data_IF_264116268529
#
_entry.id   IF_264116268529
#
_cell.length_a   1.000
_cell.length_b   1.000
_cell.length_c   1.000
_cell.angle_alpha   90.00
_cell.angle_beta   90.00
_cell.angle_gamma   90.00
#
_symmetry.space_group_name_H-M   'P 1'
#
loop_
_entity.id
_entity.type
_entity.pdbx_description
1 polymer ?
#
# COMPACT_ATOMS: atom_id res chain seq x y z
N UNK A 1 22.89 13.27 49.11
CA UNK A 1 23.69 12.08 47.79
C UNK A 1 22.06 12.41 47.19
N UNK A 2 21.02 12.72 47.53
CA UNK A 2 19.67 11.94 46.75
C UNK A 2 18.94 12.71 45.87
N UNK A 3 19.29 14.30 45.76
CA UNK A 3 19.19 14.80 44.50
C UNK A 3 19.23 13.95 42.70
N UNK A 4 20.37 14.05 43.06
CA UNK A 4 21.90 13.65 41.82
C UNK A 4 20.78 12.51 40.65
N UNK A 5 20.53 11.41 41.96
CA UNK A 5 19.92 10.05 41.48
C UNK A 5 18.31 10.26 41.03
N UNK A 6 17.60 11.52 41.35
CA UNK A 6 16.44 11.73 41.17
C UNK A 6 16.25 12.41 39.65
N UNK A 7 17.17 13.08 39.27
CA UNK A 7 17.58 13.94 37.92
C UNK A 7 17.78 12.60 36.56
N UNK A 8 18.74 11.89 37.48
CA UNK A 8 19.03 10.66 36.38
C UNK A 8 17.98 9.94 36.17
N UNK A 9 17.20 9.18 36.83
CA UNK A 9 15.86 8.34 36.52
C UNK A 9 15.02 9.37 35.89
N UNK A 10 15.21 10.66 36.00
CA UNK A 10 13.94 11.43 35.37
C UNK A 10 14.20 11.72 33.98
N UNK A 11 15.87 11.58 33.52
CA UNK A 11 16.43 11.98 32.42
C UNK A 11 15.89 10.40 31.48
N UNK A 12 16.67 9.27 32.12
CA UNK A 12 16.13 7.94 31.86
C UNK A 12 14.59 7.40 31.06
N UNK A 13 13.43 8.33 31.76
CA UNK A 13 12.20 7.89 31.39
C UNK A 13 11.68 8.91 30.46
N UNK A 14 12.37 9.93 29.79
CA UNK A 14 12.10 10.83 28.62
C UNK A 14 13.03 10.04 27.37
N UNK A 15 13.78 9.19 27.04
CA UNK A 15 14.52 8.43 26.37
C UNK A 15 13.40 7.03 25.50
N UNK A 16 12.97 6.77 26.47
CA UNK A 16 11.48 5.56 26.33
C UNK A 16 10.55 5.72 25.47
N UNK A 17 10.10 6.97 25.46
CA UNK A 17 8.95 7.27 24.63
C UNK A 17 8.97 7.78 23.17
N UNK A 18 9.81 7.48 22.20
CA UNK A 18 9.98 7.95 20.79
C UNK A 18 9.54 6.45 20.17
N UNK A 19 8.39 6.22 20.06
CA UNK A 19 8.59 4.76 19.26
C UNK A 19 6.87 4.79 19.45
N UNK A 20 6.22 5.60 18.97
CA UNK A 20 4.72 4.96 18.47
C UNK A 20 3.70 5.53 17.44
N UNK A 21 4.42 6.35 16.39
CA UNK A 21 4.09 6.59 15.54
C UNK A 21 3.17 6.32 13.77
N UNK A 22 4.23 5.45 13.90
CA UNK A 22 4.17 4.66 12.45
C UNK A 22 3.20 3.46 12.31
N UNK A 23 1.64 2.71 13.17
CA UNK A 23 1.55 2.20 13.16
C UNK A 23 0.28 2.21 11.93
N UNK A 24 -0.47 3.45 12.05
CA UNK A 24 -1.69 3.78 11.29
C UNK A 24 -1.30 3.18 9.70
N UNK A 25 -0.17 4.53 9.19
CA UNK A 25 0.33 4.38 7.61
C UNK A 25 0.63 2.53 7.23
N UNK A 26 1.45 1.98 8.24
CA UNK A 26 2.41 0.74 7.40
C UNK A 26 0.79 -0.15 7.58
N UNK A 27 0.14 -0.51 7.69
CA UNK A 27 -1.06 -1.58 7.29
C UNK A 27 -1.80 -1.03 6.07
N UNK A 28 -1.79 -0.36 5.70
CA UNK A 28 -2.05 0.69 4.18
C UNK A 28 -1.53 0.35 2.94
N UNK A 29 -0.38 1.00 3.51
CA UNK A 29 0.84 0.82 2.87
C UNK A 29 1.31 -0.63 2.57
N UNK A 30 1.42 -1.84 3.18
CA UNK A 30 1.65 -3.09 3.20
C UNK A 30 0.54 -3.29 2.00
N UNK A 31 -0.86 -3.16 2.32
CA UNK A 31 -2.23 -3.45 1.78
C UNK A 31 -1.82 -2.75 0.40
N UNK A 32 -1.67 -1.49 -0.21
CA UNK A 32 -1.57 -0.88 -1.30
C UNK A 32 -0.41 -2.16 -2.11
N UNK A 33 1.04 -2.17 -1.58
CA UNK A 33 2.22 -3.05 -2.03
C UNK A 33 1.48 -4.39 -2.53
N UNK A 34 0.96 -4.70 -1.63
CA UNK A 34 0.70 -6.42 -1.97
C UNK A 34 -0.58 -6.46 -2.76
N UNK A 35 -1.42 -5.47 -2.31
CA UNK A 35 -2.04 -5.00 -4.10
C UNK A 35 -1.73 -5.10 -5.06
N UNK A 36 -0.81 -4.21 -5.35
CA UNK A 36 -0.32 -3.72 -6.43
C UNK A 36 0.40 -4.95 -7.78
N UNK A 37 1.75 -5.83 -6.40
CA UNK A 37 1.73 -6.96 -6.86
C UNK A 37 0.86 -7.94 -7.24
N UNK A 38 -0.05 -8.25 -6.84
CA UNK A 38 -1.10 -9.25 -6.80
C UNK A 38 -2.01 -8.39 -7.85
N UNK A 39 -1.79 -7.33 -8.37
CA UNK A 39 -3.09 -6.75 -9.59
C UNK A 39 -1.73 -6.60 -11.14
N UNK A 40 -0.68 -6.97 -10.59
CA UNK A 40 0.22 -7.09 -12.44
C UNK A 40 0.11 -8.47 -11.96
N UNK A 41 0.29 -9.29 -11.47
CA UNK A 41 0.03 -10.67 -11.77
C UNK A 41 -0.99 -11.25 -12.02
N UNK A 42 -2.17 -10.66 -12.02
CA UNK A 42 -3.50 -10.92 -12.62
C UNK A 42 -3.79 -10.22 -13.97
N UNK A 43 -2.74 -8.89 -14.26
CA UNK A 43 -3.32 -8.06 -15.10
C UNK A 43 -2.02 -8.95 -16.63
N UNK A 44 -1.07 -9.75 -16.20
CA UNK A 44 0.05 -10.32 -17.05
C UNK A 44 -0.90 -11.72 -17.33
N UNK A 45 -1.69 -12.34 -16.38
CA UNK A 45 -2.17 -13.67 -16.88
C UNK A 45 -3.55 -12.89 -18.01
N UNK A 46 -4.31 -11.77 -18.10
CA UNK A 46 -5.37 -11.53 -18.53
C UNK A 46 -4.97 -11.01 -19.91
N UNK A 47 -3.47 -10.09 -20.03
CA UNK A 47 -3.07 -10.14 -21.41
C UNK A 47 -2.74 -11.35 -22.28
N UNK A 48 -2.95 -12.18 -22.00
CA UNK A 48 -2.54 -13.87 -22.43
C UNK A 48 -3.93 -14.32 -23.13
N UNK A 49 -4.91 -14.33 -21.85
CA UNK A 49 -6.17 -14.90 -22.03
C UNK A 49 -6.94 -13.72 -23.04
N UNK A 50 -7.09 -12.73 -22.55
CA UNK A 50 -8.36 -11.73 -23.14
C UNK A 50 -7.88 -11.37 -24.11
N UNK A 51 -8.14 -11.85 -25.41
CA UNK A 51 -7.98 -11.27 -26.88
C UNK A 51 -9.07 -10.23 -27.13
N UNK A 52 -9.95 -10.42 -26.86
CA UNK A 52 -11.28 -9.67 -27.16
C UNK A 52 -11.41 -8.86 -26.36
N UNK A 53 -10.74 -8.49 -25.07
CA UNK A 53 -11.09 -7.45 -23.56
C UNK A 53 -9.74 -6.81 -23.55
N UNK A 54 -9.27 -6.00 -24.44
CA UNK A 54 -7.78 -5.03 -24.65
C UNK A 54 -8.51 -3.90 -24.21
N UNK A 55 -9.88 -3.62 -24.33
CA UNK A 55 -9.92 -1.91 -23.45
C UNK A 55 -10.15 -2.14 -21.73
N UNK A 56 -10.05 -3.57 -21.62
CA UNK A 56 -10.20 -3.57 -20.09
C UNK A 56 -9.17 -4.06 -19.31
N UNK A 57 -8.19 -4.64 -20.23
CA UNK A 57 -6.57 -4.64 -20.00
C UNK A 57 -6.04 -3.46 -19.76
N UNK A 58 -6.43 -2.54 -20.49
CA UNK A 58 -5.97 -1.65 -20.55
C UNK A 58 -6.32 -0.40 -19.60
N UNK A 59 -7.25 -0.29 -19.41
CA UNK A 59 -7.98 0.03 -17.95
C UNK A 59 -7.59 -0.17 -16.86
N UNK A 60 -7.58 -2.08 -16.34
CA UNK A 60 -6.76 -2.55 -15.07
C UNK A 60 -5.25 -1.89 -15.60
N UNK A 61 -4.57 -1.69 -16.57
CA UNK A 61 -2.71 -1.43 -16.45
C UNK A 61 -2.90 -0.30 -15.91
N UNK A 62 -3.66 1.00 -16.91
CA UNK A 62 -3.90 2.08 -16.19
C UNK A 62 -4.26 2.66 -15.21
N UNK A 63 -5.06 1.89 -14.34
CA UNK A 63 -5.21 2.08 -12.74
C UNK A 63 -4.05 1.82 -12.08
N UNK A 64 -3.56 -0.10 -12.47
CA UNK A 64 -1.98 -0.06 -11.45
C UNK A 64 -1.48 0.96 -11.42
N UNK A 65 -0.67 1.37 -12.52
CA UNK A 65 0.26 2.28 -13.38
C UNK A 65 0.04 3.23 -11.97
N UNK A 66 -0.94 4.45 -12.13
CA UNK A 66 -1.82 5.43 -11.11
C UNK A 66 -1.78 4.93 -9.56
N UNK A 67 -2.32 3.96 -9.48
CA UNK A 67 -1.44 3.63 -7.91
C UNK A 67 -0.74 3.48 -7.42
N UNK A 68 0.61 2.90 -8.44
CA UNK A 68 1.84 2.95 -7.96
C UNK A 68 2.60 4.65 -7.88
N UNK A 69 1.98 5.43 -8.50
CA UNK A 69 2.22 6.72 -8.37
C UNK A 69 1.62 7.62 -7.24
N UNK A 70 0.58 6.82 -6.91
CA UNK A 70 0.25 7.27 -5.92
C UNK A 70 0.80 6.54 -4.38
N UNK A 71 1.70 5.33 -4.31
CA UNK A 71 2.15 4.68 -3.57
C UNK A 71 3.55 5.55 -3.25
N UNK A 72 4.09 6.06 -4.23
CA UNK A 72 5.27 6.89 -3.77
C UNK A 72 5.39 8.43 -3.54
N UNK A 73 4.00 8.85 -3.57
CA UNK A 73 3.19 10.10 -2.65
C UNK A 73 2.70 10.17 -1.55
N UNK A 74 2.98 8.77 -1.04
CA UNK A 74 2.36 8.00 0.09
C UNK A 74 0.85 7.93 0.73
N UNK A 75 -0.34 8.24 -0.68
CA UNK A 75 -1.14 8.38 -1.14
C UNK A 75 -2.00 6.56 -0.45
N UNK A 76 -1.97 6.41 0.40
CA UNK A 76 -2.13 4.56 0.06
C UNK A 76 -3.44 3.96 -0.31
N UNK A 77 -4.31 4.97 0.76
CA UNK A 77 -5.50 4.72 0.38
C UNK A 77 -6.24 4.73 -0.64
N UNK A 78 -5.72 5.91 -1.68
CA UNK A 78 -6.17 6.37 -3.00
C UNK A 78 -5.63 4.95 -3.98
N UNK A 79 -4.14 4.55 -3.59
CA UNK A 79 -3.39 3.34 -4.41
C UNK A 79 -4.54 2.27 -3.87
N UNK A 80 -4.90 1.61 -2.71
CA UNK A 80 -5.57 0.38 -2.43
C UNK A 80 -7.01 0.71 -3.38
N UNK A 81 -7.96 1.85 -3.06
CA UNK A 81 -9.05 1.94 -4.03
C UNK A 81 -8.66 1.93 -5.90
N UNK A 82 -7.80 2.33 -5.87
CA UNK A 82 -7.18 2.11 -7.48
C UNK A 82 -7.02 0.48 -7.80
N UNK A 83 -6.00 -0.08 -7.25
CA UNK A 83 -5.63 -1.13 -7.19
C UNK A 83 -7.02 -2.19 -7.25
N UNK A 84 -7.89 -1.70 -6.40
CA UNK A 84 -8.77 -2.84 -6.14
C UNK A 84 -9.98 -2.80 -7.46
N UNK A 85 -10.17 -1.48 -7.62
CA UNK A 85 -10.73 -1.30 -9.37
C UNK A 85 -10.09 -1.83 -10.58
N UNK A 86 -8.48 -1.72 -10.57
CA UNK A 86 -8.21 -2.72 -11.83
C UNK A 86 -8.46 -4.09 -11.63
N UNK A 87 -8.82 -4.40 -10.24
CA UNK A 87 -8.51 -5.80 -9.96
C UNK A 87 -9.88 -6.44 -10.34
N UNK A 88 -11.27 -5.54 -9.97
CA UNK A 88 -12.07 -5.91 -10.44
C UNK A 88 -12.72 -5.81 -12.14
N UNK A 89 -12.16 -5.06 -12.87
CA UNK A 89 -11.66 -5.23 -14.63
C UNK A 89 -11.36 -6.53 -14.95
N UNK A 90 -10.28 -6.71 -14.34
CA UNK A 90 -9.20 -8.06 -14.50
C UNK A 90 -10.28 -8.98 -13.94
N UNK A 91 -11.17 -9.13 -12.78
CA UNK A 91 -12.03 -10.40 -12.84
C UNK A 91 -12.84 -10.59 -13.62
N UNK A 92 -13.56 -9.04 -13.88
CA UNK A 92 -14.26 -9.57 -15.29
C UNK A 92 -14.25 -9.97 -16.65
N UNK A 93 -12.90 -9.86 -16.94
CA UNK A 93 -12.34 -10.25 -18.17
C UNK A 93 -12.54 -12.04 -17.82
N UNK A 94 -12.58 -12.65 -16.81
CA UNK A 94 -11.75 -13.97 -16.23
C UNK A 94 -13.97 -14.90 -16.08
N UNK A 95 -14.78 -13.98 -16.22
CA UNK A 95 -16.42 -14.55 -16.08
C UNK A 95 -16.26 -14.81 -17.64
#
# INVERSE_FOLDING_TARGET
MTNSTRTILALATILLVSGCSGRVGGDVARQCSEGLEAGYAELNKAKVDGFGEAVEVTKAASLLAAADVQKQFEKFPNCVDKVRRARAYLADIRR
#
